data_IF_424984240433
#
_entry.id   IF_424984240433
#
_cell.length_a   1.000
_cell.length_b   1.000
_cell.length_c   1.000
_cell.angle_alpha   90.00
_cell.angle_beta   90.00
_cell.angle_gamma   90.00
#
_symmetry.space_group_name_H-M   'P 1'
#
loop_
_entity.id
_entity.type
_entity.pdbx_description
1 polymer ?
#
# COMPACT_ATOMS: atom_id res chain seq x y z
N UNK A 1 28.25 -21.80 2.71
CA UNK A 1 28.25 -20.34 2.02
C UNK A 1 28.00 -19.80 2.98
N UNK A 2 28.64 -18.32 3.29
CA UNK A 2 27.93 -17.52 4.23
C UNK A 2 26.91 -16.56 3.48
N UNK A 3 26.54 -15.96 4.49
CA UNK A 3 25.67 -15.09 4.09
C UNK A 3 25.96 -13.93 3.50
N UNK A 4 25.29 -13.22 2.42
CA UNK A 4 26.22 -11.79 2.05
C UNK A 4 26.11 -10.82 3.08
N UNK A 5 25.50 -10.68 4.17
CA UNK A 5 25.57 -9.89 5.16
C UNK A 5 25.80 -10.57 7.08
N UNK A 6 26.75 -10.47 7.56
CA UNK A 6 26.77 -10.47 8.88
C UNK A 6 26.55 -9.17 9.73
N UNK A 7 25.92 -9.61 11.29
CA UNK A 7 25.84 -8.91 12.22
C UNK A 7 27.36 -8.33 12.52
N UNK A 8 27.31 -6.90 13.10
CA UNK A 8 28.67 -6.35 12.88
C UNK A 8 29.55 -6.10 11.88
N UNK A 9 28.95 -6.07 10.47
CA UNK A 9 29.56 -5.94 9.32
C UNK A 9 29.70 -4.40 9.29
N UNK A 10 30.89 -3.58 8.25
CA UNK A 10 30.73 -2.06 7.78
C UNK A 10 30.31 -2.63 6.37
N UNK A 11 29.23 -1.23 5.88
CA UNK A 11 28.04 -1.24 4.68
C UNK A 11 29.16 -1.97 3.50
N UNK A 12 30.90 -1.12 4.04
CA UNK A 12 31.57 -1.37 2.69
C UNK A 12 31.91 -2.79 2.37
N UNK A 13 31.54 -3.73 3.87
CA UNK A 13 31.70 -5.29 3.72
C UNK A 13 30.62 -6.15 3.24
N UNK A 14 29.24 -5.47 2.89
CA UNK A 14 28.28 -6.13 2.05
C UNK A 14 28.44 -7.13 1.07
N UNK A 15 28.29 -7.73 0.58
CA UNK A 15 28.03 -8.43 -1.08
C UNK A 15 27.40 -7.76 -1.52
N UNK A 16 27.45 -7.48 -2.78
CA UNK A 16 26.45 -6.56 -3.87
C UNK A 16 25.98 -7.35 -4.60
N UNK A 17 24.88 -7.43 -5.56
CA UNK A 17 23.99 -6.16 -4.69
C UNK A 17 23.11 -6.26 -4.07
N UNK A 18 22.63 -5.66 -2.89
CA UNK A 18 21.93 -5.54 -1.97
C UNK A 18 21.20 -4.71 -1.46
N UNK A 19 19.72 -5.45 -0.69
CA UNK A 19 18.83 -3.88 -0.42
C UNK A 19 19.10 -4.19 0.39
N UNK A 20 19.19 -2.50 1.28
CA UNK A 20 19.61 -2.18 2.52
C UNK A 20 18.41 -1.14 3.21
N UNK A 21 17.88 -1.66 3.91
CA UNK A 21 17.28 -0.73 4.74
C UNK A 21 18.15 0.12 6.11
N UNK A 22 18.41 1.33 6.05
CA UNK A 22 18.42 2.73 6.95
C UNK A 22 17.83 1.86 8.44
N UNK A 23 17.49 1.38 9.42
CA UNK A 23 16.68 1.55 10.52
C UNK A 23 16.77 2.22 11.06
N UNK A 24 17.31 3.06 11.41
CA UNK A 24 16.91 4.63 11.99
C UNK A 24 16.15 5.41 11.00
N UNK A 25 16.32 5.42 9.88
CA UNK A 25 15.50 6.20 9.45
C UNK A 25 14.10 5.52 9.15
N UNK A 26 13.93 4.57 8.78
CA UNK A 26 12.82 3.27 8.78
C UNK A 26 11.50 4.11 10.09
N UNK A 27 12.38 3.84 11.35
CA UNK A 27 11.92 3.69 12.55
C UNK A 27 11.54 5.13 12.57
N UNK A 28 12.01 6.31 12.63
CA UNK A 28 11.33 7.73 12.10
C UNK A 28 10.05 7.55 11.34
N UNK A 29 10.59 7.12 10.74
CA UNK A 29 9.26 7.02 9.41
C UNK A 29 8.05 6.19 10.00
N UNK A 30 7.83 5.09 10.69
CA UNK A 30 7.41 4.74 11.14
C UNK A 30 6.43 5.54 12.25
N UNK A 31 7.24 6.25 13.44
CA UNK A 31 6.89 6.74 14.65
C UNK A 31 6.20 8.05 14.18
N UNK A 32 6.78 8.74 12.81
CA UNK A 32 6.38 9.63 12.64
C UNK A 32 4.78 9.50 11.89
N UNK A 33 4.61 8.39 11.09
CA UNK A 33 3.33 8.21 10.57
C UNK A 33 2.09 8.18 11.71
N UNK A 34 2.85 7.19 12.36
CA UNK A 34 1.98 6.85 14.01
C UNK A 34 1.44 8.50 14.41
N UNK A 35 2.09 9.38 14.69
CA UNK A 35 2.41 10.60 15.69
C UNK A 35 1.27 11.31 14.73
N UNK A 36 1.35 11.35 13.68
CA UNK A 36 0.76 12.31 12.46
C UNK A 36 -1.17 12.03 12.70
N UNK A 37 -1.15 10.10 12.27
CA UNK A 37 -2.80 10.27 12.37
C UNK A 37 -3.46 10.11 13.80
N UNK A 38 -2.54 9.96 14.43
CA UNK A 38 -3.46 9.92 15.81
C UNK A 38 -3.71 11.56 16.24
N UNK A 39 -3.63 12.48 15.42
CA UNK A 39 -4.25 14.34 15.72
C UNK A 39 -5.44 14.07 15.34
N UNK A 40 -5.21 13.22 14.00
CA UNK A 40 -6.74 13.19 13.06
C UNK A 40 -7.81 12.28 13.93
N UNK A 41 -7.40 10.97 14.47
CA UNK A 41 -8.22 10.25 14.61
C UNK A 41 -8.68 9.23 13.79
N UNK A 42 -8.48 9.02 12.76
CA UNK A 42 -8.40 8.23 11.64
C UNK A 42 -7.46 7.10 11.84
N UNK A 43 -7.74 5.98 11.24
CA UNK A 43 -7.03 4.60 11.82
C UNK A 43 -5.89 4.32 10.57
N UNK A 44 -4.83 3.96 10.85
CA UNK A 44 -3.97 3.39 9.77
C UNK A 44 -3.81 1.76 10.09
N UNK A 45 -3.93 1.35 8.69
CA UNK A 45 -4.19 -0.25 7.94
C UNK A 45 -2.74 0.35 7.06
N UNK A 46 -1.71 0.07 7.32
CA UNK A 46 -0.10 0.53 6.57
C UNK A 46 0.04 -0.94 5.62
N UNK A 47 -0.03 -0.62 3.89
CA UNK A 47 0.01 -1.34 3.03
C UNK A 47 1.24 -2.29 3.02
N UNK A 48 1.21 -3.80 3.25
CA UNK A 48 2.59 -4.79 3.06
C UNK A 48 3.10 -4.90 1.58
N UNK A 49 2.06 -4.23 0.39
CA UNK A 49 3.10 -4.72 -0.43
C UNK A 49 4.08 -3.81 -1.07
N UNK A 50 4.15 -2.76 -0.13
CA UNK A 50 5.59 -2.27 -0.40
C UNK A 50 6.73 -3.19 0.28
N UNK A 51 7.14 -3.83 1.32
CA UNK A 51 7.78 -4.87 2.49
C UNK A 51 8.17 -6.10 2.10
N UNK A 52 6.60 -6.43 2.09
CA UNK A 52 6.35 -8.09 2.25
C UNK A 52 6.70 -8.97 3.12
N UNK A 53 7.15 -7.83 4.51
CA UNK A 53 7.63 -8.77 5.84
C UNK A 53 6.66 -8.55 6.78
N UNK A 54 6.37 -10.13 7.44
CA UNK A 54 5.69 -10.11 8.41
C UNK A 54 6.44 -9.20 10.03
N UNK A 55 7.86 -9.34 9.82
CA UNK A 55 8.65 -8.29 11.10
C UNK A 55 8.30 -6.67 10.86
N UNK A 56 8.06 -6.44 9.51
CA UNK A 56 7.75 -4.90 9.39
C UNK A 56 6.37 -4.71 9.81
N UNK A 57 5.40 -5.23 9.38
CA UNK A 57 3.87 -5.61 9.62
C UNK A 57 3.84 -5.47 11.38
N UNK A 58 4.65 -6.19 11.74
CA UNK A 58 4.56 -6.30 13.91
C UNK A 58 5.12 -4.88 13.81
N UNK A 59 6.13 -4.43 13.61
CA UNK A 59 6.72 -2.96 14.18
C UNK A 59 5.43 -2.02 13.49
N UNK A 60 4.70 -2.23 12.55
CA UNK A 60 3.97 -1.14 12.36
C UNK A 60 2.64 -1.00 13.36
N UNK A 61 1.68 -2.76 13.45
CA UNK A 61 0.90 -2.83 14.56
C UNK A 61 0.84 -2.25 15.71
N UNK A 62 2.78 -2.54 16.34
CA UNK A 62 2.90 -1.92 17.59
C UNK A 62 3.25 -0.77 18.04
N UNK A 63 3.10 -0.02 16.88
CA UNK A 63 2.60 1.35 16.67
C UNK A 63 1.71 2.21 16.89
N UNK A 64 0.12 0.79 16.69
CA UNK A 64 -0.75 1.38 16.69
C UNK A 64 -1.87 1.27 14.98
N UNK A 65 -0.96 0.70 13.99
CA UNK A 65 -1.53 0.55 13.48
C UNK A 65 -2.98 -0.42 13.58
N UNK A 66 -4.11 -1.07 13.09
CA UNK A 66 -5.02 -1.42 13.00
C UNK A 66 -5.46 -2.84 12.84
N UNK A 67 -3.98 -3.35 12.00
CA UNK A 67 -4.20 -4.11 10.87
C UNK A 67 -3.13 -4.05 9.55
N UNK A 68 -3.02 -5.00 8.71
CA UNK A 68 -2.42 -4.50 7.12
C UNK A 68 -3.07 -4.44 6.13
N UNK A 69 -2.73 -3.74 5.18
CA UNK A 69 -3.40 -4.07 3.68
C UNK A 69 -1.95 -4.90 2.97
N UNK A 70 -3.15 -5.98 2.45
CA UNK A 70 -2.34 -7.14 1.66
C UNK A 70 -2.98 -6.77 0.08
N UNK A 71 -2.20 -6.83 -1.15
CA UNK A 71 -2.64 -7.13 -2.32
C UNK A 71 -3.10 -8.09 -3.07
N UNK A 72 -2.76 -9.64 -2.69
CA UNK A 72 -3.12 -10.85 -2.93
C UNK A 72 -3.18 -11.90 -1.82
N UNK A 73 -4.55 -12.50 -2.48
CA UNK A 73 -4.60 -13.93 -1.00
C UNK A 73 -3.04 -14.25 -0.10
N UNK A 74 -2.45 -14.83 -1.32
CA UNK A 74 -0.98 -15.41 -1.32
C UNK A 74 0.08 -14.56 -0.39
N UNK A 75 -0.21 -13.21 -0.42
CA UNK A 75 0.41 -12.12 1.28
C UNK A 75 -0.14 -12.54 2.61
N UNK A 76 -1.47 -12.23 2.32
CA UNK A 76 -2.31 -12.73 3.38
C UNK A 76 -1.50 -13.61 4.15
N UNK A 77 -2.19 -14.77 3.07
CA UNK A 77 -1.52 -16.23 4.03
C UNK A 77 -0.22 -16.01 4.70
N UNK A 78 0.96 -14.98 4.19
CA UNK A 78 2.16 -15.35 5.37
C UNK A 78 2.09 -14.57 6.04
N UNK A 79 1.35 -13.25 6.33
CA UNK A 79 1.06 -12.87 7.22
C UNK A 79 -0.01 -13.51 8.32
N UNK A 80 -0.96 -13.89 8.05
CA UNK A 80 -1.50 -14.70 9.13
C UNK A 80 -0.56 -16.00 9.62
N UNK A 81 -0.03 -16.53 8.72
CA UNK A 81 0.60 -17.67 8.93
C UNK A 81 1.83 -17.15 10.48
N UNK A 82 2.39 -16.22 10.00
CA UNK A 82 3.31 -15.03 11.55
C UNK A 82 2.32 -14.31 12.06
N UNK A 83 1.04 -14.42 12.45
CA UNK A 83 0.55 -13.89 13.66
C UNK A 83 -0.39 -12.52 13.44
N UNK A 84 0.01 -12.15 12.01
CA UNK A 84 -0.84 -10.58 12.18
C UNK A 84 -2.39 -11.29 11.92
N UNK A 85 -3.21 -10.56 12.68
CA UNK A 85 -4.67 -11.07 13.02
C UNK A 85 -5.74 -10.23 12.07
N UNK A 86 -5.55 -9.32 11.37
CA UNK A 86 -6.48 -8.26 10.56
C UNK A 86 -5.82 -7.95 9.57
N UNK A 87 -6.48 -8.31 8.73
CA UNK A 87 -5.68 -7.88 7.47
C UNK A 87 -6.76 -7.94 5.88
N UNK A 88 -6.79 -6.69 5.39
CA UNK A 88 -7.97 -6.44 4.46
C UNK A 88 -6.84 -6.51 3.12
N UNK A 89 -7.26 -7.78 2.74
CA UNK A 89 -7.19 -8.04 0.85
C UNK A 89 -7.71 -6.94 0.21
N UNK A 90 -6.71 -5.52 -0.12
CA UNK A 90 -7.59 -4.18 -0.72
C UNK A 90 -7.38 -4.51 -2.18
N UNK A 91 -8.17 -5.55 -2.87
CA UNK A 91 -8.32 -5.96 -4.27
C UNK A 91 -9.20 -7.01 -4.40
N UNK A 92 -9.54 -6.88 -5.47
CA UNK A 92 -10.76 -8.11 -5.82
C UNK A 92 -10.38 -9.78 -5.79
N UNK A 93 -10.41 -10.49 -5.51
CA UNK A 93 -10.30 -11.93 -5.49
C UNK A 93 -11.21 -12.63 -6.21
N UNK A 94 -10.97 -13.04 -7.81
CA UNK A 94 -11.90 -14.04 -8.63
C UNK A 94 -11.16 -15.25 -8.82
N UNK A 95 -11.86 -16.35 -8.64
CA UNK A 95 -11.98 -17.36 -8.78
C UNK A 95 -11.60 -18.85 -7.47
N UNK A 96 -12.41 -19.80 -7.61
CA UNK A 96 -12.89 -20.32 -6.42
C UNK A 96 -11.71 -21.17 -5.75
N UNK A 97 -10.77 -21.16 -6.29
CA UNK A 97 -9.18 -21.58 -5.67
C UNK A 97 -8.60 -20.36 -4.66
N UNK A 98 -8.77 -19.75 -5.48
CA UNK A 98 -8.14 -18.01 -4.22
C UNK A 98 -8.95 -17.78 -3.25
N UNK A 99 -10.36 -17.66 -3.57
CA UNK A 99 -11.49 -17.27 -2.56
C UNK A 99 -11.53 -18.78 -1.23
N UNK A 100 -11.48 -19.87 -1.73
CA UNK A 100 -11.44 -21.15 -0.29
C UNK A 100 -10.19 -21.03 0.03
N UNK A 101 -8.86 -20.49 -0.32
CA UNK A 101 -8.05 -19.99 0.25
C UNK A 101 -7.84 -18.43 1.19
N UNK A 102 -8.79 -17.83 0.74
CA UNK A 102 -9.15 -16.50 1.66
C UNK A 102 -10.68 -16.64 2.86
N UNK A 103 -11.35 -17.90 2.28
CA UNK A 103 -12.04 -18.22 3.53
C UNK A 103 -11.22 -18.78 4.34
N UNK A 104 -10.27 -19.82 4.31
CA UNK A 104 -9.59 -20.78 4.89
C UNK A 104 -8.94 -19.50 6.01
N UNK A 105 -8.75 -18.51 5.50
CA UNK A 105 -7.86 -17.20 6.86
C UNK A 105 -8.84 -16.97 7.54
N UNK A 106 -10.30 -16.80 7.44
CA UNK A 106 -10.73 -16.32 8.87
C UNK A 106 -11.39 -17.64 9.77
N UNK A 107 -10.50 -18.26 9.66
CA UNK A 107 -10.85 -19.34 10.76
C UNK A 107 -9.99 -18.89 11.78
N UNK A 108 -8.88 -18.21 12.12
CA UNK A 108 -7.75 -17.66 12.86
C UNK A 108 -7.51 -16.52 12.83
N UNK A 109 -7.82 -15.46 11.70
CA UNK A 109 -8.27 -14.08 11.50
C UNK A 109 -9.14 -13.52 10.93
N UNK A 110 -9.06 -11.93 11.07
CA UNK A 110 -9.91 -11.22 10.22
C UNK A 110 -9.48 -11.25 8.87
N UNK A 111 -9.99 -11.52 7.88
CA UNK A 111 -9.24 -11.37 6.49
C UNK A 111 -10.89 -10.98 5.53
N UNK A 112 -10.73 -9.96 5.18
CA UNK A 112 -11.49 -8.64 5.03
C UNK A 112 -11.16 -8.58 3.12
N UNK A 113 -12.04 -8.69 2.40
CA UNK A 113 -11.79 -8.33 0.88
C UNK A 113 -12.36 -7.36 -0.13
N UNK A 114 -12.18 -6.43 -1.13
CA UNK A 114 -13.13 -5.64 -1.89
C UNK A 114 -13.60 -6.10 -2.65
N UNK A 115 -14.87 -5.86 -3.12
CA UNK A 115 -15.58 -6.10 -4.30
C UNK A 115 -16.33 -5.37 -4.90
N UNK A 116 -16.40 -5.24 -6.37
CA UNK A 116 -17.01 -4.16 -7.23
C UNK A 116 -17.68 -4.87 -8.59
N UNK A 117 -18.42 -5.99 -8.12
CA UNK A 117 -19.12 -6.95 -8.61
C UNK A 117 -20.40 -7.70 -8.57
N UNK A 118 -21.61 -7.87 -8.63
CA UNK A 118 -22.49 -8.30 -8.18
C UNK A 118 -22.34 -10.20 -8.03
N UNK A 119 -21.41 -10.95 -9.15
CA UNK A 119 -21.21 -11.95 -9.25
C UNK A 119 -19.96 -12.83 -7.94
N UNK A 120 -19.14 -11.67 -7.61
CA UNK A 120 -18.43 -11.75 -6.34
C UNK A 120 -19.03 -12.23 -5.14
N UNK A 121 -20.36 -11.30 -5.29
CA UNK A 121 -21.09 -11.51 -3.66
C UNK A 121 -21.58 -12.92 -4.01
N UNK A 122 -21.43 -13.77 -4.97
CA UNK A 122 -22.41 -14.67 -4.65
C UNK A 122 -21.01 -15.94 -4.81
N UNK A 123 -20.07 -15.66 -5.13
CA UNK A 123 -19.06 -16.55 -5.16
C UNK A 123 -17.85 -16.85 -3.42
N UNK A 124 -17.99 -15.34 -3.16
CA UNK A 124 -17.44 -15.13 -1.80
C UNK A 124 -17.99 -15.98 -0.59
N UNK A 125 -19.35 -15.89 -0.70
CA UNK A 125 -20.34 -16.21 0.23
C UNK A 125 -20.29 -17.85 0.09
N UNK A 126 -20.30 -18.55 -1.37
CA UNK A 126 -20.14 -20.07 -1.13
C UNK A 126 -18.88 -20.35 -0.70
N UNK A 127 -17.80 -19.49 -0.71
CA UNK A 127 -16.32 -19.82 -0.39
C UNK A 127 -16.41 -19.75 1.52
N UNK A 128 -16.88 -18.51 1.59
CA UNK A 128 -17.20 -18.57 3.46
C UNK A 128 -18.05 -19.67 3.89
N UNK A 129 -19.25 -20.10 3.04
CA UNK A 129 -19.91 -21.08 3.82
C UNK A 129 -19.36 -22.53 4.02
N UNK A 130 -18.18 -22.67 2.60
CA UNK A 130 -17.58 -23.89 2.93
C UNK A 130 -16.37 -23.97 3.92
N UNK A 131 -16.28 -22.85 4.53
CA UNK A 131 -15.21 -23.10 5.65
C UNK A 131 -16.04 -22.62 7.18
N UNK A 132 -17.26 -22.56 7.06
CA UNK A 132 -18.19 -21.98 8.34
C UNK A 132 -17.66 -20.30 8.41
N UNK A 133 -17.36 -19.55 7.50
CA UNK A 133 -16.97 -18.35 8.20
C UNK A 133 -17.69 -17.07 7.51
N UNK A 134 -17.52 -15.62 8.57
CA UNK A 134 -18.26 -14.98 7.94
C UNK A 134 -17.16 -13.73 7.21
N UNK A 135 -17.06 -13.18 6.24
CA UNK A 135 -16.23 -12.06 5.38
C UNK A 135 -16.55 -11.21 5.55
N UNK A 136 -16.10 -10.16 6.13
CA UNK A 136 -16.18 -8.62 5.64
C UNK A 136 -15.78 -7.90 4.27
N UNK A 137 -16.91 -7.46 3.78
CA UNK A 137 -16.44 -6.82 2.29
C UNK A 137 -16.62 -5.62 2.47
N UNK A 138 -15.46 -4.98 1.51
CA UNK A 138 -15.29 -3.73 1.02
C UNK A 138 -16.12 -3.24 -0.28
N UNK A 139 -17.10 -2.14 -0.77
CA UNK A 139 -17.41 -2.10 -1.79
C UNK A 139 -16.42 -1.19 -2.51
N UNK A 140 -15.45 -1.42 -3.67
CA UNK A 140 -14.37 -0.29 -4.05
C UNK A 140 -15.11 0.63 -5.26
N UNK A 141 -15.09 1.28 -4.67
CA UNK A 141 -15.93 2.68 -5.50
C UNK A 141 -14.42 3.25 -6.70
N UNK A 142 -14.86 3.68 -7.75
CA UNK A 142 -13.97 4.28 -8.87
C UNK A 142 -14.18 5.93 -8.37
N UNK A 143 -12.79 6.55 -7.71
CA UNK A 143 -13.14 8.00 -6.91
C UNK A 143 -11.83 8.86 -8.19
N UNK A 144 -11.20 8.08 -9.57
CA UNK A 144 -10.11 9.01 -10.42
C UNK A 144 -8.89 7.99 -10.25
N UNK A 145 -8.98 7.01 -10.25
CA UNK A 145 -7.74 6.15 -10.49
C UNK A 145 -7.96 5.16 -11.80
N UNK A 146 -9.24 5.14 -12.35
CA UNK A 146 -9.33 4.56 -13.50
C UNK A 146 -8.83 3.09 -13.32
N UNK A 147 -9.43 2.21 -12.91
CA UNK A 147 -8.76 0.88 -12.35
C UNK A 147 -9.87 0.10 -12.15
N UNK A 148 -10.22 -0.24 -11.16
CA UNK A 148 -11.28 -1.26 -10.83
C UNK A 148 -11.88 -0.05 -9.61
N UNK A 149 -13.40 -1.10 -9.29
CA UNK A 149 -14.44 -0.07 -8.68
C UNK A 149 -15.92 -0.08 -9.27
N UNK A 150 -16.79 -0.13 -8.64
CA UNK A 150 -18.26 0.69 -9.29
C UNK A 150 -18.40 2.06 -9.40
N UNK A 151 -18.99 2.24 -10.03
CA UNK A 151 -19.55 4.15 -9.88
C UNK A 151 -20.31 4.39 -8.56
N UNK A 152 -19.41 5.58 -8.33
CA UNK A 152 -20.02 5.75 -7.18
C UNK A 152 -21.72 6.39 -6.97
N UNK A 153 -22.31 6.18 -5.65
CA UNK A 153 -23.51 6.41 -5.49
C UNK A 153 -24.35 5.23 -5.90
N UNK A 154 -25.34 4.86 -6.60
CA UNK A 154 -26.22 3.93 -6.59
C UNK A 154 -25.86 2.82 -6.76
N UNK A 155 -24.97 2.70 -7.81
CA UNK A 155 -23.97 1.46 -8.28
C UNK A 155 -23.68 0.78 -6.76
N UNK A 156 -22.69 1.69 -6.48
CA UNK A 156 -22.15 0.84 -4.57
C UNK A 156 -23.26 0.60 -3.52
N UNK A 157 -24.29 1.41 -3.74
CA UNK A 157 -25.94 1.20 -3.05
C UNK A 157 -26.29 -0.20 -3.37
N UNK A 158 -26.48 -0.19 -5.05
CA UNK A 158 -26.68 -1.68 -5.29
C UNK A 158 -25.86 -3.04 -4.79
N UNK A 159 -24.70 -2.73 -4.96
CA UNK A 159 -23.95 -4.02 -4.48
C UNK A 159 -23.81 -4.00 -2.92
N UNK A 160 -24.11 -2.90 -2.25
CA UNK A 160 -23.78 -2.91 -0.78
C UNK A 160 -25.04 -4.09 -0.51
N UNK A 161 -26.13 -3.67 -1.50
CA UNK A 161 -27.16 -4.42 -0.73
C UNK A 161 -27.49 -5.79 -0.70
N UNK A 162 -26.48 -6.30 -2.35
CA UNK A 162 -26.51 -7.45 -2.60
C UNK A 162 -25.70 -8.52 -1.22
N UNK A 163 -24.61 -8.05 -1.12
CA UNK A 163 -23.67 -8.27 0.22
C UNK A 163 -24.74 -8.64 1.52
N UNK A 164 -25.54 -7.54 2.24
CA UNK A 164 -26.50 -7.93 3.32
C UNK A 164 -28.03 -8.93 3.19
N UNK A 165 -28.08 -9.29 1.68
CA UNK A 165 -28.73 -10.01 1.17
C UNK A 165 -28.29 -11.77 1.08
N UNK A 166 -26.91 -11.65 1.31
CA UNK A 166 -26.16 -12.94 1.67
C UNK A 166 -26.24 -13.51 2.96
N UNK A 167 -25.98 -14.93 3.31
CA UNK A 167 -25.15 -15.42 4.34
C UNK A 167 -23.65 -15.23 4.01
N UNK A 168 -22.82 -15.61 5.40
CA UNK A 168 -22.00 -15.33 5.62
C UNK A 168 -21.13 -14.34 4.56
N UNK A 169 -21.49 -12.96 4.54
CA UNK A 169 -20.91 -12.12 4.21
C UNK A 169 -21.43 -11.39 4.93
N UNK A 170 -20.61 -9.67 5.37
CA UNK A 170 -20.64 -8.56 5.65
C UNK A 170 -20.15 -7.19 4.96
N UNK A 171 -21.22 -6.14 5.10
CA UNK A 171 -20.94 -4.96 4.32
C UNK A 171 -20.32 -4.11 5.57
N UNK A 172 -19.02 -4.08 5.40
CA UNK A 172 -18.20 -3.12 6.34
C UNK A 172 -17.64 -1.83 5.76
N UNK A 173 -17.59 -1.60 4.63
CA UNK A 173 -18.01 -0.39 4.03
C UNK A 173 -17.52 -0.20 2.72
N UNK A 174 -16.25 0.98 2.35
CA UNK A 174 -15.84 1.44 1.05
C UNK A 174 -14.43 1.66 0.68
N UNK A 175 -14.01 0.83 0.16
CA UNK A 175 -12.51 1.25 -0.80
C UNK A 175 -12.93 1.99 -1.87
N UNK A 176 -12.04 3.02 -1.48
CA UNK A 176 -12.02 4.64 -2.18
C UNK A 176 -10.35 5.02 -2.17
N UNK A 177 -9.91 3.88 -3.37
CA UNK A 177 -8.51 4.79 -3.45
C UNK A 177 -8.54 5.51 -4.84
N UNK A 178 -7.71 6.83 -5.04
CA UNK A 178 -6.83 7.46 -6.26
C UNK A 178 -5.49 7.34 -6.17
N UNK A 179 -5.59 6.21 -7.32
CA UNK A 179 -3.90 5.72 -6.98
C UNK A 179 -2.80 7.06 -8.04
N UNK A 180 -3.75 6.89 -8.85
CA UNK A 180 -2.90 8.33 -10.01
C UNK A 180 -2.37 9.28 -9.53
N UNK A 181 -3.00 9.65 -8.44
CA UNK A 181 -2.85 10.91 -7.11
C UNK A 181 -1.73 11.48 -6.93
N UNK A 182 -1.08 9.84 -6.42
CA UNK A 182 0.21 9.55 -5.26
C UNK A 182 0.99 10.07 -5.81
N UNK A 183 1.27 9.99 -7.32
CA UNK A 183 2.54 10.80 -7.90
C UNK A 183 2.63 12.13 -8.46
N UNK A 184 1.38 12.90 -8.89
CA UNK A 184 0.77 13.79 -9.22
C UNK A 184 1.41 14.95 -8.43
N UNK A 185 2.63 15.72 -9.34
CA UNK A 185 4.08 16.43 -8.83
C UNK A 185 3.64 18.14 -7.65
N UNK A 186 2.71 18.43 -8.60
CA UNK A 186 2.26 19.94 -7.88
C UNK A 186 1.12 19.30 -6.65
N UNK A 187 1.43 20.21 -5.25
CA UNK A 187 0.31 19.95 -4.36
C UNK A 187 -0.79 20.23 -4.77
N UNK A 188 -1.42 21.43 -4.87
CA UNK A 188 -2.35 21.88 -5.67
C UNK A 188 -3.15 21.54 -6.86
N UNK A 189 -2.07 20.35 -7.61
CA UNK A 189 -3.38 19.69 -8.34
C UNK A 189 -3.31 18.27 -7.59
N UNK A 190 -2.60 17.98 -7.38
CA UNK A 190 -2.90 16.75 -6.12
C UNK A 190 -4.27 16.51 -5.58
N UNK A 191 -3.95 18.34 -4.73
CA UNK A 191 -5.34 18.25 -3.61
C UNK A 191 -6.23 18.40 -4.56
N UNK A 192 -6.59 19.34 -5.76
CA UNK A 192 -7.82 19.16 -6.49
C UNK A 192 -8.27 17.74 -6.75
N UNK A 193 -7.01 17.18 -7.13
CA UNK A 193 -8.26 15.30 -7.87
C UNK A 193 -8.54 15.04 -6.21
N UNK A 194 -8.06 14.68 -4.78
CA UNK A 194 -8.15 13.99 -4.01
C UNK A 194 -9.47 14.73 -3.16
N UNK A 195 -9.51 15.94 -2.90
CA UNK A 195 -11.00 16.76 -2.97
C UNK A 195 -12.07 16.53 -3.92
N UNK A 196 -11.86 15.87 -5.20
CA UNK A 196 -12.87 15.67 -5.97
C UNK A 196 -13.26 14.06 -5.63
N UNK A 197 -12.29 13.44 -5.15
CA UNK A 197 -12.10 11.72 -4.52
C UNK A 197 -13.31 11.62 -3.05
N UNK A 198 -12.94 12.72 -2.69
CA UNK A 198 -13.46 13.06 -1.33
C UNK A 198 -14.77 13.05 -1.32
N UNK A 199 -15.25 14.37 -2.28
CA UNK A 199 -16.62 14.73 -2.56
C UNK A 199 -17.24 13.43 -2.72
N UNK A 200 -17.12 12.50 -3.90
CA UNK A 200 -17.44 11.27 -4.59
C UNK A 200 -18.23 10.00 -3.48
N UNK A 201 -17.02 10.00 -2.63
CA UNK A 201 -16.90 9.48 -1.32
C UNK A 201 -17.87 9.62 -0.46
N UNK A 202 -17.86 10.71 -0.11
CA UNK A 202 -18.82 11.74 1.02
C UNK A 202 -20.43 11.55 0.74
N UNK A 203 -20.57 11.89 -0.54
CA UNK A 203 -21.71 11.55 -1.38
C UNK A 203 -22.56 10.30 -1.41
N UNK A 204 -21.28 8.72 -1.62
CA UNK A 204 -21.83 7.84 -1.41
C UNK A 204 -22.37 6.79 -0.25
N UNK A 205 -21.29 7.86 0.80
CA UNK A 205 -21.46 7.47 2.31
C UNK A 205 -22.64 7.87 3.01
N UNK A 206 -22.83 9.19 2.50
CA UNK A 206 -24.33 9.44 2.60
C UNK A 206 -25.46 8.85 2.22
N UNK A 207 -25.88 8.52 0.98
CA UNK A 207 -26.56 7.73 0.71
C UNK A 207 -26.70 6.27 1.16
N UNK A 208 -25.39 5.80 1.66
CA UNK A 208 -25.37 4.77 1.92
C UNK A 208 -25.91 4.73 3.44
N UNK A 209 -25.87 5.66 4.44
CA UNK A 209 -26.49 5.40 5.47
C UNK A 209 -27.87 6.17 5.54
N UNK A 210 -28.23 6.74 4.92
CA UNK A 210 -29.40 7.07 4.56
C UNK A 210 -30.57 5.99 4.07
N UNK A 211 -30.12 4.85 3.45
CA UNK A 211 -30.38 3.06 3.40
C UNK A 211 -30.22 2.50 4.34
N UNK A 212 -29.92 2.86 5.35
CA UNK A 212 -29.54 1.78 6.50
C UNK A 212 -28.24 0.81 6.54
N UNK A 213 -27.32 1.52 5.77
CA UNK A 213 -26.27 0.35 5.59
C UNK A 213 -24.84 1.61 6.03
N UNK A 214 -24.27 0.99 7.07
CA UNK A 214 -23.56 1.88 8.01
C UNK A 214 -21.52 1.81 7.57
N UNK A 215 -21.09 2.43 6.57
CA UNK A 215 -19.71 2.31 6.56
C UNK A 215 -18.98 2.48 7.70
N UNK A 216 -18.69 1.21 8.20
CA UNK A 216 -17.49 1.73 9.38
C UNK A 216 -16.20 1.65 8.89
N UNK A 217 -15.75 1.12 7.41
CA UNK A 217 -14.49 1.63 6.84
C UNK A 217 -14.69 2.66 5.69
N UNK A 218 -14.49 3.82 5.98
CA UNK A 218 -13.74 4.25 4.45
C UNK A 218 -12.54 3.87 4.37
N UNK A 219 -11.78 3.05 3.61
CA UNK A 219 -10.54 3.00 3.35
C UNK A 219 -9.86 3.58 2.28
N UNK A 220 -8.58 4.09 2.13
CA UNK A 220 -8.05 4.21 0.33
C UNK A 220 -6.71 5.10 1.53
N UNK A 221 -5.93 5.93 0.54
CA UNK A 221 -4.97 7.10 0.47
C UNK A 221 -3.81 6.11 0.25
N UNK A 222 -2.92 6.59 -0.06
CA UNK A 222 -1.42 6.66 -0.29
C UNK A 222 -0.82 7.55 0.61
N UNK A 223 0.57 7.12 0.39
CA UNK A 223 1.86 8.01 0.78
C UNK A 223 1.74 9.57 0.60
N UNK A 224 1.55 9.33 -0.61
CA UNK A 224 1.16 11.03 -1.33
C UNK A 224 0.19 11.99 -1.29
N UNK A 225 -0.71 11.22 -0.73
CA UNK A 225 -1.74 12.24 -0.40
C UNK A 225 -2.37 11.99 1.46
N UNK A 226 -2.06 11.08 1.96
CA UNK A 226 -2.55 10.57 3.33
C UNK A 226 -2.91 12.16 3.98
N UNK A 227 -2.07 13.09 4.02
CA UNK A 227 -2.78 14.43 5.12
C UNK A 227 -4.30 14.98 4.62
N UNK A 228 -4.70 14.53 3.16
CA UNK A 228 -5.63 15.08 2.71
C UNK A 228 -6.80 14.22 2.82
N UNK A 229 -6.79 12.87 2.90
CA UNK A 229 -7.80 12.00 3.12
C UNK A 229 -7.82 11.91 4.70
N UNK A 230 -6.94 11.85 5.22
CA UNK A 230 -6.98 12.10 7.14
C UNK A 230 -7.60 13.49 7.56
N UNK A 231 -7.53 14.52 6.81
CA UNK A 231 -8.48 15.95 7.16
C UNK A 231 -9.48 15.77 6.63
N UNK A 232 -10.15 15.21 5.79
CA UNK A 232 -11.12 15.13 5.18
C UNK A 232 -12.77 14.79 5.71
N UNK A 233 -12.31 14.27 6.79
CA UNK A 233 -14.14 14.03 7.99
C UNK A 233 -14.66 12.77 7.28
N UNK A 234 -14.16 12.05 6.33
CA UNK A 234 -14.70 11.04 5.02
C UNK A 234 -14.23 9.68 5.76
N UNK A 235 -12.81 9.89 5.65
CA UNK A 235 -11.62 8.34 5.29
C UNK A 235 -11.81 8.15 6.45
N UNK A 236 -11.92 7.15 7.20
CA UNK A 236 -11.94 6.56 8.33
C UNK A 236 -10.57 5.29 8.68
N UNK A 237 -10.29 5.24 7.38
CA UNK A 237 -8.55 4.27 7.80
C UNK A 237 -8.13 4.36 6.38
N UNK A 238 -6.44 4.76 6.76
CA UNK A 238 -5.53 5.44 5.68
C UNK A 238 -4.78 3.83 5.17
N UNK A 239 -4.88 3.67 3.95
CA UNK A 239 -3.39 2.72 3.80
C UNK A 239 -2.44 3.02 3.04
N UNK A 240 -1.74 3.64 3.71
CA UNK A 240 -0.14 4.53 2.85
C UNK A 240 1.06 3.24 3.41
N UNK A 241 1.77 2.86 2.36
CA UNK A 241 2.85 1.79 2.13
C UNK A 241 3.95 2.51 2.12
N UNK A 242 4.37 3.10 1.17
CA UNK A 242 5.79 3.04 0.97
C UNK A 242 5.90 4.49 1.84
N UNK A 243 5.63 5.19 2.95
CA UNK A 243 6.00 6.11 3.54
C UNK A 243 7.24 5.67 4.82
N UNK A 244 7.47 4.14 5.05
CA UNK A 244 8.26 3.66 5.72
C UNK A 244 10.00 3.60 5.22
N UNK A 245 9.96 4.21 3.60
CA UNK A 245 11.21 3.89 2.99
C UNK A 245 11.50 5.39 2.06
N UNK A 246 10.19 5.57 1.38
CA UNK A 246 10.14 6.38 0.28
C UNK A 246 10.86 6.01 -0.72
N UNK A 247 10.98 6.42 -2.00
CA UNK A 247 11.59 6.01 -3.05
C UNK A 247 12.11 7.39 -4.25
N UNK A 248 12.57 7.22 -5.10
CA UNK A 248 13.03 8.73 -5.96
C UNK A 248 12.19 8.94 -7.03
N UNK A 249 10.95 8.47 -6.84
CA UNK A 249 9.61 8.59 -7.68
C UNK A 249 8.83 9.94 -6.60
N UNK A 250 8.53 9.46 -5.02
CA UNK A 250 8.02 10.23 -3.88
C UNK A 250 8.69 11.42 -3.97
N UNK A 251 10.17 11.21 -4.24
CA UNK A 251 10.92 12.08 -3.65
C UNK A 251 10.75 13.60 -4.80
N UNK A 252 10.28 12.95 -5.93
CA UNK A 252 9.63 14.17 -6.71
C UNK A 252 8.31 15.11 -6.82
N UNK A 253 7.62 14.61 -6.05
CA UNK A 253 6.42 15.08 -5.14
C UNK A 253 6.63 16.32 -5.02
N UNK A 254 5.84 17.80 -4.84
CA UNK A 254 6.21 18.85 -4.26
C UNK A 254 4.97 19.41 -2.86
N UNK A 255 5.43 19.94 -1.95
CA UNK A 255 4.81 20.17 -0.90
C UNK A 255 3.88 20.94 -1.05
N UNK A 256 3.37 21.40 -0.41
CA UNK A 256 2.48 22.80 -0.54
C UNK A 256 3.23 23.86 -0.57
N UNK A 257 4.19 23.84 -0.06
CA UNK A 257 5.30 25.30 -0.40
C UNK A 257 5.84 25.41 -1.87
N UNK A 258 5.46 24.24 -2.48
CA UNK A 258 6.27 23.76 -3.68
C UNK A 258 7.75 23.34 -3.87
N UNK A 259 8.48 23.34 -2.02
CA UNK A 259 9.47 22.80 -2.00
C UNK A 259 9.44 20.95 -2.31
N UNK A 260 11.08 20.26 -1.76
CA UNK A 260 10.43 18.82 -1.92
C UNK A 260 9.75 18.27 -0.95
N UNK A 261 8.85 17.08 -1.62
CA UNK A 261 7.92 16.31 -0.61
C UNK A 261 9.00 15.28 0.54
N UNK A 262 9.45 16.22 1.82
CA UNK A 262 10.19 15.49 3.14
C UNK A 262 9.25 14.86 3.94
N UNK A 263 8.26 15.00 3.94
CA UNK A 263 7.27 14.35 5.14
C UNK A 263 8.28 13.10 5.54
N UNK A 264 8.43 12.41 5.28
CA UNK A 264 9.39 10.80 5.21
C UNK A 264 10.78 10.70 4.81
N UNK A 265 11.38 10.37 5.46
CA UNK A 265 13.13 10.32 4.86
C UNK A 265 13.37 8.79 4.24
N UNK A 266 14.58 8.68 3.23
CA UNK A 266 14.84 7.95 2.74
C UNK A 266 15.18 6.53 3.29
N UNK A 267 15.04 5.64 3.55
CA UNK A 267 15.36 4.68 4.18
C UNK A 267 15.64 3.22 3.88
N UNK A 268 15.48 3.08 2.26
CA UNK A 268 15.70 1.81 1.32
C UNK A 268 16.72 1.85 0.01
N UNK A 269 17.74 1.13 0.23
CA UNK A 269 18.69 1.36 -0.59
C UNK A 269 18.83 0.78 -1.44
N UNK A 270 19.78 0.44 -2.90
CA UNK A 270 20.60 -0.73 -3.56
C UNK A 270 21.88 -0.34 -3.33
N UNK A 271 22.55 -1.28 -1.73
CA UNK A 271 23.85 -1.15 -2.24
C UNK A 271 24.73 -2.21 -3.28
N UNK A 272 25.27 -0.94 -4.48
CA UNK A 272 25.89 -1.72 -5.52
C UNK A 272 27.78 -1.41 -5.73
N UNK A 273 28.20 -2.18 -6.03
CA UNK A 273 29.82 -2.58 -6.28
C UNK A 273 29.89 -1.84 -7.43
N UNK A 274 31.18 -0.67 -7.97
CA UNK A 274 31.49 -0.67 -9.01
C UNK A 274 32.37 -1.44 -9.38
N UNK A 275 32.00 -2.06 -10.45
CA UNK A 275 32.49 -3.49 -11.01
C UNK A 275 33.47 -3.10 -12.32
N UNK A 276 33.27 -1.92 -12.60
CA UNK A 276 34.17 -1.50 -13.99
C UNK A 276 34.38 0.17 -14.18
N UNK A 277 35.73 0.71 -14.24
CA UNK A 277 35.46 1.91 -14.71
C UNK A 277 36.09 2.14 -16.27
N UNK A 278 35.51 1.80 -17.54
CA UNK A 278 36.21 1.86 -18.55
C UNK A 278 36.72 3.08 -18.86
N UNK A 279 36.15 4.60 -18.62
CA UNK A 279 36.99 5.79 -18.82
C UNK A 279 36.35 6.77 -17.06
N UNK A 280 36.85 8.26 -17.20
CA UNK A 280 37.03 9.13 -16.38
C UNK A 280 35.87 9.20 -16.30
N UNK A 281 34.86 9.47 -16.85
CA UNK A 281 33.63 10.04 -16.56
C UNK A 281 32.19 8.87 -16.26
N UNK A 282 32.47 7.14 -16.63
CA UNK A 282 31.65 6.31 -16.78
C UNK A 282 32.32 5.54 -15.54
N UNK A 283 31.69 4.82 -14.86
CA UNK A 283 31.52 4.08 -13.79
C UNK A 283 30.56 2.60 -14.35
N UNK A 284 30.40 1.52 -13.65
CA UNK A 284 29.73 0.29 -14.21
C UNK A 284 29.30 -0.29 -12.70
N UNK A 285 28.05 -0.57 -12.16
CA UNK A 285 27.88 -1.22 -10.80
C UNK A 285 27.45 -2.53 -11.11
N UNK A 286 27.00 -3.31 -10.28
CA UNK A 286 26.32 -4.97 -10.41
C UNK A 286 25.43 -5.06 -10.19
N UNK A 287 24.79 -3.64 -10.37
CA UNK A 287 23.13 -3.86 -10.09
C UNK A 287 22.43 -3.24 -11.07
N UNK A 288 21.83 -4.14 -11.65
CA UNK A 288 20.67 -3.64 -12.81
C UNK A 288 19.40 -4.52 -13.07
N UNK A 289 18.51 -4.50 -13.99
CA UNK A 289 17.30 -4.94 -13.38
C UNK A 289 17.02 -5.42 -12.64
N UNK A 290 17.67 -7.15 -12.37
CA UNK A 290 17.43 -7.99 -11.37
C UNK A 290 17.54 -7.49 -10.06
N UNK A 291 18.45 -6.27 -9.65
CA UNK A 291 18.28 -5.71 -8.66
C UNK A 291 16.97 -4.57 -8.37
N UNK A 292 16.85 -3.67 -9.19
CA UNK A 292 16.20 -2.71 -8.80
C UNK A 292 15.40 -2.50 -10.62
N UNK A 293 13.53 -2.42 -10.22
CA UNK A 293 12.92 -2.32 -11.37
C UNK A 293 12.93 -0.49 -11.87
N UNK A 294 13.02 -0.40 -13.11
CA UNK A 294 12.78 1.16 -13.91
C UNK A 294 11.49 1.36 -14.26
N UNK A 295 10.27 0.59 -14.05
CA UNK A 295 9.37 1.50 -14.35
C UNK A 295 8.83 2.90 -14.27
N UNK A 296 9.77 3.62 -13.35
CA UNK A 296 9.36 4.58 -13.22
C UNK A 296 10.93 5.89 -12.58
N UNK A 297 11.47 5.50 -13.63
CA UNK A 297 12.59 5.77 -14.30
C UNK A 297 13.97 4.93 -13.48
N UNK A 298 15.04 5.41 -13.47
CA UNK A 298 15.91 4.71 -13.07
C UNK A 298 16.33 5.44 -11.83
N UNK A 299 17.12 4.27 -10.91
CA UNK A 299 17.67 4.30 -9.22
C UNK A 299 18.29 5.99 -9.45
N UNK A 300 18.24 6.70 -8.27
CA UNK A 300 19.11 7.96 -7.92
C UNK A 300 20.50 7.51 -7.41
N UNK A 301 21.80 7.97 -7.72
CA UNK A 301 22.98 7.50 -6.85
C UNK A 301 23.11 8.17 -5.14
N UNK A 302 22.59 8.00 -4.23
CA UNK A 302 22.85 8.28 -3.23
C UNK A 302 24.57 9.40 -2.60
N UNK A 303 25.25 8.11 -2.97
CA UNK A 303 26.67 8.55 -2.14
C UNK A 303 27.60 9.29 -3.02
N UNK A 304 27.00 9.79 -4.30
CA UNK A 304 27.80 9.85 -5.59
C UNK A 304 27.42 11.29 -5.78
N UNK A 305 27.37 12.65 -5.27
CA UNK A 305 26.35 13.53 -5.86
C UNK A 305 26.70 14.05 -7.44
N UNK A 306 26.35 14.07 -8.17
CA UNK A 306 26.66 15.10 -9.52
C UNK A 306 26.64 13.87 -10.67
N UNK A 307 26.61 12.32 -10.11
CA UNK A 307 26.17 11.49 -10.64
C UNK A 307 24.79 11.27 -11.33
N UNK A 308 24.56 10.80 -12.17
CA UNK A 308 23.48 9.69 -13.12
C UNK A 308 23.06 8.24 -13.66
N UNK A 309 22.02 7.56 -13.15
CA UNK A 309 22.53 6.76 -13.56
C UNK A 309 21.67 6.66 -15.41
N UNK A 310 22.66 6.52 -16.45
CA UNK A 310 22.03 6.42 -17.83
C UNK A 310 21.92 5.38 -18.75
N UNK A 311 21.76 4.28 -17.90
CA UNK A 311 21.37 3.23 -18.14
C UNK A 311 21.42 1.76 -17.22
N UNK A 312 20.42 0.63 -17.45
CA UNK A 312 19.91 -0.52 -16.96
C UNK A 312 20.13 -1.58 -17.99
N UNK A 313 21.09 -2.43 -17.68
CA UNK A 313 20.77 -4.15 -18.12
C UNK A 313 20.41 -4.88 -17.26
N UNK A 314 20.10 -6.40 -17.43
CA UNK A 314 19.83 -7.31 -16.10
C UNK A 314 21.01 -7.53 -15.03
N UNK A 315 22.18 -7.42 -15.23
CA UNK A 315 23.05 -7.34 -14.01
C UNK A 315 24.00 -5.73 -14.05
N UNK A 316 23.19 -4.55 -14.69
CA UNK A 316 24.79 -3.78 -14.80
C UNK A 316 23.87 -2.10 -14.44
N UNK A 317 24.41 -1.87 -13.97
CA UNK A 317 23.77 0.23 -14.32
C UNK A 317 25.06 1.01 -14.97
N UNK A 318 24.73 1.95 -15.58
CA UNK A 318 26.16 2.71 -16.11
C UNK A 318 25.70 3.73 -15.41
#
# INVERSE_FOLDING_TARGET
>A
MSPPAENGLALVEIDTPALIVDLDAFERNLDKMAALIKETGVKLRPHSKTHKSPWIAHQQIERGAVGICCQKVSEAEVMVANGVKDVLVSNQVVGPIKLSRLAALNVDAQVMVCIDHADAVSEISAAATGHDVVIDTLVEIEVGGGRCGVEPGEQALALARAVTDVQHLNFAGLQAYHGSAQHIRDHRERQAAITAAVRMTAETVELLDANGLRCEIVGGAGTGTFEMEASSGVYTELQAGSYIFMDADYARNQSEGGGPFETFEHALFICAGVMSRPNEDKAVVDAGHKAASVDSGFPLPWSLAGSEITGMSDEHGV
#
